data_IF_039483656483
#
_entry.id   IF_039483656483
#
_cell.length_a   1.000
_cell.length_b   1.000
_cell.length_c   1.000
_cell.angle_alpha   90.00
_cell.angle_beta   90.00
_cell.angle_gamma   90.00
#
_symmetry.space_group_name_H-M   'P 1'
#
loop_
_entity.id
_entity.type
_entity.pdbx_description
1 polymer ?
#
# COMPACT_ATOMS: atom_id res chain seq x y z
N UNK A 1 -3.85 -2.99 1.99
CA UNK A 1 -3.10 -2.83 0.54
C UNK A 1 -2.22 -4.69 0.21
N UNK A 2 -3.06 -4.56 -0.99
CA UNK A 2 -2.66 -6.23 -1.17
C UNK A 2 -2.20 -5.64 -3.23
N UNK A 3 -1.49 -6.81 -3.50
CA UNK A 3 -1.13 -7.35 -4.98
C UNK A 3 -1.80 -8.41 -5.61
N UNK A 4 -1.67 -8.12 -6.43
CA UNK A 4 -2.61 -9.70 -7.91
C UNK A 4 -1.32 -9.73 -8.58
N UNK A 5 -0.98 -10.81 -9.16
CA UNK A 5 -0.56 -12.08 -9.47
C UNK A 5 0.31 -11.29 -11.24
N UNK A 6 -1.09 -11.13 -11.92
CA UNK A 6 -1.16 -11.21 -13.26
C UNK A 6 -1.17 -9.31 -13.79
N UNK A 7 -0.27 -9.14 -14.75
CA UNK A 7 -0.26 -7.77 -15.49
C UNK A 7 0.67 -6.93 -14.56
N UNK A 8 0.20 -5.59 -15.02
CA UNK A 8 1.01 -4.62 -14.02
C UNK A 8 0.62 -4.37 -12.63
N UNK A 9 1.71 -4.34 -11.84
CA UNK A 9 1.11 -4.73 -10.02
C UNK A 9 -0.05 -3.91 -9.84
N UNK A 10 -1.20 -4.52 -9.24
CA UNK A 10 -2.43 -3.98 -8.86
C UNK A 10 -2.15 -3.56 -7.13
N UNK A 11 -2.64 -2.14 -6.70
CA UNK A 11 -3.01 -1.72 -5.24
C UNK A 11 -3.91 -1.42 -5.08
N UNK A 12 -4.60 -2.63 -4.05
CA UNK A 12 -6.27 -2.24 -3.64
C UNK A 12 -6.42 -2.36 -2.13
N UNK A 13 -6.90 -0.91 -2.08
CA UNK A 13 -7.36 -0.89 -0.28
C UNK A 13 -8.74 -0.43 0.15
N UNK A 14 -9.42 -0.53 1.47
CA UNK A 14 -10.67 -0.95 1.49
C UNK A 14 -11.24 0.36 1.14
N UNK A 15 -12.31 0.73 1.10
CA UNK A 15 -13.21 1.87 0.40
C UNK A 15 -13.40 2.23 1.94
N UNK A 16 -13.78 3.42 1.95
CA UNK A 16 -13.67 4.36 3.04
C UNK A 16 -15.14 4.33 3.59
N UNK A 17 -16.19 3.75 2.85
CA UNK A 17 -17.59 3.44 3.21
C UNK A 17 -17.62 2.53 4.19
N UNK A 18 -16.75 2.00 4.84
CA UNK A 18 -16.35 1.02 5.63
C UNK A 18 -15.98 1.90 7.29
N UNK A 19 -16.44 2.84 7.60
CA UNK A 19 -15.86 3.93 8.15
C UNK A 19 -14.49 4.13 8.36
N UNK A 20 -13.75 3.92 8.24
CA UNK A 20 -12.20 4.10 8.21
C UNK A 20 -11.66 5.79 7.32
N UNK A 21 -10.72 5.66 8.10
CA UNK A 21 -10.08 7.11 8.10
C UNK A 21 -9.64 7.14 6.52
N UNK A 22 -9.78 8.28 5.70
CA UNK A 22 -8.90 8.97 4.54
C UNK A 22 -7.18 8.89 4.89
N UNK A 23 -6.32 7.92 4.93
CA UNK A 23 -5.05 8.32 5.18
C UNK A 23 -4.37 8.49 4.75
N UNK A 24 -3.49 9.79 5.01
CA UNK A 24 -2.62 10.33 4.26
C UNK A 24 -1.25 9.88 3.93
N UNK A 25 -0.89 8.36 4.27
CA UNK A 25 0.13 7.45 4.03
C UNK A 25 -0.73 6.93 3.07
N UNK A 26 -1.89 6.15 2.99
CA UNK A 26 -1.88 5.90 1.92
C UNK A 26 -2.39 6.40 0.50
N UNK A 27 -2.27 7.46 0.70
CA UNK A 27 -2.83 8.57 -0.72
C UNK A 27 -1.31 8.56 -1.15
N UNK A 28 -0.57 9.18 -0.14
CA UNK A 28 0.78 9.19 -0.93
C UNK A 28 1.27 7.88 -1.87
N UNK A 29 1.39 6.89 -0.99
CA UNK A 29 1.15 5.47 -1.47
C UNK A 29 0.80 4.95 -2.60
N UNK A 30 -0.50 5.43 -3.16
CA UNK A 30 -1.70 5.37 -4.32
C UNK A 30 -0.93 6.47 -5.32
N UNK A 31 -0.89 7.78 -5.13
CA UNK A 31 0.23 8.56 -6.28
C UNK A 31 1.14 8.22 -6.82
N UNK A 32 2.16 7.58 -5.71
CA UNK A 32 3.86 7.23 -6.05
C UNK A 32 3.41 6.02 -7.66
N UNK A 33 2.14 4.88 -6.63
CA UNK A 33 1.99 3.63 -7.32
C UNK A 33 1.30 4.25 -8.74
N UNK A 34 0.60 4.93 -9.05
CA UNK A 34 -0.02 5.52 -10.43
C UNK A 34 0.88 6.06 -10.68
N UNK A 35 1.49 7.24 -10.65
CA UNK A 35 2.87 7.03 -11.42
C UNK A 35 4.20 5.75 -12.00
N UNK A 36 3.80 4.83 -11.00
CA UNK A 36 4.77 4.03 -11.42
C UNK A 36 4.29 3.00 -12.30
N UNK A 37 2.68 3.42 -12.74
CA UNK A 37 1.09 2.37 -13.68
C UNK A 37 1.22 1.33 -13.32
N UNK A 38 0.93 1.51 -11.79
CA UNK A 38 0.32 0.30 -11.19
C UNK A 38 -1.30 0.27 -11.30
N UNK A 39 -1.78 -0.86 -11.40
CA UNK A 39 -3.25 -0.48 -11.39
C UNK A 39 -4.21 0.11 -9.79
N UNK A 40 -4.78 0.77 -9.66
CA UNK A 40 -5.18 1.62 -8.38
C UNK A 40 -6.42 0.99 -8.25
N UNK A 41 -6.95 0.44 -6.92
CA UNK A 41 -8.46 -0.10 -6.16
C UNK A 41 -8.67 0.30 -5.02
N UNK A 42 -10.05 1.03 -4.89
CA UNK A 42 -10.98 1.30 -3.75
C UNK A 42 -12.33 0.04 -3.61
N UNK A 43 -11.97 -1.31 -2.85
CA UNK A 43 -12.78 -2.43 -2.78
C UNK A 43 -13.98 -2.48 -1.55
N UNK A 44 -14.62 -3.22 -1.71
CA UNK A 44 -14.55 -4.04 -0.27
C UNK A 44 -13.81 -5.09 -0.50
N UNK A 45 -13.22 -4.99 1.12
CA UNK A 45 -12.06 -5.94 1.03
C UNK A 45 -12.73 -6.97 2.22
N UNK A 46 -12.83 -8.25 2.37
CA UNK A 46 -13.21 -9.37 2.84
C UNK A 46 -11.91 -9.68 3.93
N UNK A 47 -11.93 -10.22 5.36
CA UNK A 47 -10.37 -11.52 5.48
C UNK A 47 -9.84 -11.89 4.51
N UNK A 48 -11.01 -12.83 4.03
CA UNK A 48 -10.41 -13.34 2.94
C UNK A 48 -9.38 -12.92 2.00
N UNK A 49 -10.34 -11.80 1.01
CA UNK A 49 -9.02 -10.89 0.40
C UNK A 49 -7.25 -10.60 0.48
N UNK A 50 -7.55 -10.31 1.62
CA UNK A 50 -6.33 -9.75 2.71
C UNK A 50 -5.13 -11.06 2.90
N UNK A 51 -6.38 -12.44 2.91
CA UNK A 51 -4.83 -13.77 3.18
C UNK A 51 -4.61 -13.92 1.80
N UNK A 52 -5.45 -14.23 0.37
CA UNK A 52 -5.19 -14.75 -0.34
C UNK A 52 -4.57 -13.70 -1.30
N UNK A 53 -4.14 -12.46 -1.04
CA UNK A 53 -3.34 -11.44 -1.75
C UNK A 53 -1.97 -12.24 -1.75
N UNK A 54 -1.52 -11.82 -2.51
CA UNK A 54 0.17 -11.87 -2.71
C UNK A 54 1.26 -11.65 -1.38
N UNK A 55 0.70 -10.05 -1.51
CA UNK A 55 1.89 -9.77 -0.35
C UNK A 55 0.74 -8.46 0.45
N UNK A 56 1.15 -7.89 1.83
CA UNK A 56 -0.09 -7.14 2.43
C UNK A 56 1.18 -6.00 3.21
N UNK A 57 0.28 -4.61 3.42
CA UNK A 57 1.16 -3.95 4.27
C UNK A 57 -0.10 -2.85 4.93
N UNK A 58 0.57 -2.81 6.21
CA UNK A 58 -0.42 -1.77 6.86
C UNK A 58 0.42 -0.53 6.59
N UNK A 59 -0.11 0.63 6.80
CA UNK A 59 0.17 1.95 6.06
C UNK A 59 -0.29 3.30 7.39
N UNK A 60 0.78 3.82 7.84
CA UNK A 60 0.53 5.09 9.11
C UNK A 60 2.07 6.25 8.64
N UNK A 61 1.53 7.19 9.01
CA UNK A 61 2.34 8.00 9.16
C UNK A 61 3.72 7.93 10.16
N UNK A 62 3.70 7.20 10.99
CA UNK A 62 4.82 6.73 12.04
C UNK A 62 5.88 5.43 11.21
N UNK A 63 5.38 5.14 10.77
CA UNK A 63 6.10 3.28 10.44
C UNK A 63 5.75 3.32 9.32
N UNK A 64 5.53 4.19 8.36
CA UNK A 64 5.27 4.08 6.63
C UNK A 64 4.98 2.62 6.58
N UNK A 65 5.04 2.15 5.15
CA UNK A 65 4.82 1.15 5.36
C UNK A 65 5.45 -0.39 5.39
N UNK A 66 4.18 -0.81 6.28
CA UNK A 66 5.00 -2.19 6.98
C UNK A 66 4.31 -3.56 6.92
N UNK A 67 5.15 -4.42 6.24
CA UNK A 67 4.81 -5.42 5.52
C UNK A 67 4.62 -6.41 6.82
N UNK A 68 3.36 -7.62 6.44
CA UNK A 68 2.54 -7.88 6.80
C UNK A 68 2.73 -9.41 6.30
N UNK A 69 3.62 -10.52 7.11
CA UNK A 69 4.19 -11.64 7.27
C UNK A 69 3.33 -12.66 7.91
N UNK A 70 2.18 -12.54 8.53
CA UNK A 70 0.81 -13.46 8.83
C UNK A 70 0.04 -12.48 8.92
N UNK A 71 -1.36 -13.57 8.53
CA UNK A 71 -2.97 -12.84 8.87
C UNK A 71 -3.49 -13.69 9.99
N UNK A 72 -3.70 -14.02 11.16
CA UNK A 72 -4.10 -15.27 11.39
C UNK A 72 -3.12 -16.13 11.74
N UNK A 73 -3.66 -17.43 10.93
CA UNK A 73 -2.74 -18.62 10.85
C UNK A 73 -2.25 -18.74 9.21
N UNK A 74 -2.91 -17.78 8.56
CA UNK A 74 -1.97 -18.00 7.49
C UNK A 74 -1.19 -17.19 6.90
N UNK A 75 -0.07 -17.67 6.62
CA UNK A 75 1.47 -17.17 6.41
C UNK A 75 1.61 -16.46 4.69
N UNK A 76 1.54 -14.78 4.81
CA UNK A 76 2.03 -14.18 3.74
C UNK A 76 3.32 -14.29 3.51
N UNK A 77 4.06 -14.25 1.87
CA UNK A 77 5.04 -13.57 1.48
C UNK A 77 5.71 -12.18 1.62
N UNK A 78 6.62 -11.89 2.49
CA UNK A 78 7.13 -10.41 2.39
C UNK A 78 8.39 -10.12 1.12
N UNK A 79 7.83 -9.13 0.35
CA UNK A 79 8.35 -8.87 -0.77
C UNK A 79 9.27 -7.44 -0.11
N UNK A 80 10.37 -7.67 -0.38
CA UNK A 80 11.15 -6.25 0.29
C UNK A 80 11.63 -5.41 -1.14
N UNK A 81 10.97 -6.38 -2.84
CA UNK A 81 11.29 -5.54 -3.62
C UNK A 81 9.85 -4.25 -3.55
N UNK A 82 8.53 -4.95 -3.27
CA UNK A 82 7.50 -3.88 -3.30
C UNK A 82 7.64 -3.08 -2.32
N UNK A 83 7.94 -3.35 -0.97
CA UNK A 83 8.16 -2.87 0.35
C UNK A 83 9.31 -1.48 -0.16
N UNK A 84 10.20 -1.43 -0.66
CA UNK A 84 11.06 0.02 -1.43
C UNK A 84 10.58 0.48 -1.53
N UNK A 85 9.90 -0.10 -3.00
CA UNK A 85 8.79 0.63 -4.17
C UNK A 85 7.81 1.72 -3.10
N UNK A 86 7.23 0.76 -2.24
CA UNK A 86 6.26 1.79 -1.32
C UNK A 86 7.25 2.81 -0.84
N UNK A 87 8.21 2.78 -0.13
CA UNK A 87 8.54 3.46 0.84
C UNK A 87 9.39 4.49 -0.15
N UNK A 88 9.82 4.40 -0.86
CA UNK A 88 10.61 5.19 -2.57
C UNK A 88 9.48 6.39 -2.61
N UNK A 89 7.90 5.75 -2.77
CA UNK A 89 6.87 6.38 -3.19
C UNK A 89 6.24 7.55 -1.90
N UNK A 90 6.46 7.14 -0.29
CA UNK A 90 6.02 7.87 0.51
C UNK A 90 7.59 9.09 0.65
N UNK A 91 8.66 8.17 0.59
CA UNK A 91 9.86 9.16 0.27
C UNK A 91 9.34 10.83 -0.61
N UNK A 92 9.29 10.61 -1.92
CA UNK A 92 9.18 11.58 -2.91
C UNK A 92 7.76 12.12 -2.34
N UNK A 93 6.42 12.12 -1.88
CA UNK A 93 5.77 12.45 -1.83
C UNK A 93 5.74 13.58 -0.44
N UNK A 94 6.66 12.89 0.46
CA UNK A 94 7.54 13.89 1.43
C UNK A 94 7.89 15.11 0.72
N UNK A 95 9.27 14.66 -0.26
CA UNK A 95 10.25 15.68 -0.54
C UNK A 95 9.06 16.86 -1.68
N UNK A 96 8.38 16.26 -2.20
CA UNK A 96 6.98 17.45 -3.03
C UNK A 96 6.43 18.28 -2.38
N UNK A 97 5.69 17.32 -0.80
CA UNK A 97 4.64 17.99 0.21
C UNK A 97 5.97 19.29 0.86
N UNK A 98 7.14 19.05 0.89
CA UNK A 98 8.12 19.60 2.04
C UNK A 98 9.65 19.89 1.39
N UNK A 99 9.41 20.85 0.77
CA UNK A 99 10.84 20.48 -0.48
C UNK A 99 12.30 21.48 0.46
N UNK A 100 12.93 20.71 0.57
CA UNK A 100 13.86 21.36 1.39
C UNK A 100 14.40 22.90 0.57
N UNK A 101 14.91 23.86 1.94
CA UNK A 101 15.42 25.47 1.60
C UNK A 101 16.40 25.24 0.82
N UNK A 102 16.33 26.24 -0.33
CA UNK A 102 17.30 26.59 -1.41
C UNK A 102 19.12 26.76 -0.45
#
# INVERSE_FOLDING_TARGET
MTVAADGPPKLITPTLKTGILPGTTQGAAFAGAERAGWELGYGPLTPEDVRSADHAWLLSSVRLASPISRVDQAAKDVSEHYTSQLMDFLAQDLAETYPAEP
#
